data_IF_311297626426
#
_entry.id   IF_311297626426
#
_cell.length_a   1.000
_cell.length_b   1.000
_cell.length_c   1.000
_cell.angle_alpha   90.00
_cell.angle_beta   90.00
_cell.angle_gamma   90.00
#
_symmetry.space_group_name_H-M   'P 1'
#
loop_
_entity.id
_entity.type
_entity.pdbx_description
1 polymer ?
#
# COMPACT_ATOMS: atom_id res chain seq x y z
N UNK A 1 39.05 0.70 -16.93
CA UNK A 1 38.63 -0.33 -15.67
C UNK A 1 37.60 -1.13 -15.89
N UNK A 2 38.04 -2.46 -15.40
CA UNK A 2 37.09 -3.41 -15.57
C UNK A 2 36.03 -3.45 -14.54
N UNK A 3 34.88 -3.36 -14.77
CA UNK A 3 33.86 -3.86 -13.12
C UNK A 3 33.91 -5.08 -13.13
N UNK A 4 34.67 -5.38 -12.17
CA UNK A 4 34.20 -6.78 -11.25
C UNK A 4 33.32 -7.23 -11.34
N UNK A 5 32.66 -8.68 -10.84
CA UNK A 5 31.56 -9.03 -10.06
C UNK A 5 30.40 -8.15 -8.99
N UNK A 6 31.44 -8.63 -8.03
CA UNK A 6 31.20 -8.04 -6.88
C UNK A 6 30.99 -6.33 -6.80
N UNK A 7 31.55 -5.71 -7.47
CA UNK A 7 31.12 -3.98 -7.84
C UNK A 7 29.46 -4.26 -8.65
N UNK A 8 29.11 -5.10 -9.54
CA UNK A 8 28.32 -5.22 -10.28
C UNK A 8 26.85 -5.78 -9.22
N UNK A 9 27.38 -6.99 -8.23
CA UNK A 9 26.19 -7.33 -7.56
C UNK A 9 26.14 -5.97 -6.47
N UNK A 10 27.09 -5.02 -6.15
CA UNK A 10 26.97 -4.10 -4.89
C UNK A 10 26.22 -2.96 -5.70
N UNK A 11 26.46 -2.29 -6.87
CA UNK A 11 25.57 -1.60 -7.86
C UNK A 11 23.85 -2.07 -7.40
N UNK A 12 24.04 -3.40 -7.97
CA UNK A 12 22.27 -4.15 -8.43
C UNK A 12 21.80 -4.06 -6.89
N UNK A 13 22.43 -4.18 -5.52
CA UNK A 13 21.88 -3.85 -4.30
C UNK A 13 21.61 -2.62 -4.20
N UNK A 14 22.51 -1.30 -3.92
CA UNK A 14 22.24 -0.09 -3.73
C UNK A 14 21.58 0.57 -5.38
N UNK A 15 21.32 0.21 -6.39
CA UNK A 15 20.33 0.83 -6.79
C UNK A 15 18.77 -0.12 -6.12
N UNK A 16 18.90 -1.24 -6.08
CA UNK A 16 17.43 -1.80 -5.35
C UNK A 16 16.80 -1.18 -4.20
N UNK A 17 17.97 -0.72 -3.20
CA UNK A 17 17.88 -0.35 -2.09
C UNK A 17 17.95 1.38 -2.71
N UNK A 18 17.26 2.05 -3.38
CA UNK A 18 16.43 3.38 -4.14
C UNK A 18 15.40 3.21 -4.49
N UNK A 19 14.81 2.26 -4.36
CA UNK A 19 13.58 1.77 -5.54
C UNK A 19 12.16 2.26 -4.44
N UNK A 20 11.15 3.50 -5.03
CA UNK A 20 10.26 3.46 -3.98
C UNK A 20 9.40 1.98 -4.38
N UNK A 21 8.70 1.39 -3.17
CA UNK A 21 7.99 0.29 -2.70
C UNK A 21 6.74 0.13 -3.52
N UNK A 22 6.08 1.08 -3.79
CA UNK A 22 5.14 1.42 -4.67
C UNK A 22 5.00 1.54 -5.79
N UNK A 23 6.01 2.25 -6.70
CA UNK A 23 6.31 2.15 -7.82
C UNK A 23 7.42 1.59 -8.82
N UNK A 24 8.35 0.94 -7.73
CA UNK A 24 9.61 0.08 -8.21
C UNK A 24 10.28 1.15 -8.99
N UNK A 25 10.41 2.59 -8.90
CA UNK A 25 11.10 3.69 -9.34
C UNK A 25 12.00 4.26 -8.55
N UNK A 26 13.18 4.82 -9.69
CA UNK A 26 13.95 5.68 -8.35
C UNK A 26 13.99 6.12 -7.83
N UNK A 27 13.46 6.48 -6.47
CA UNK A 27 13.67 7.25 -5.53
C UNK A 27 15.00 8.34 -5.54
N UNK A 28 15.02 8.71 -6.64
CA UNK A 28 15.62 10.05 -6.87
C UNK A 28 14.82 10.52 -6.15
N UNK A 29 15.28 11.34 -4.96
CA UNK A 29 14.94 12.30 -3.39
C UNK A 29 14.97 13.72 -4.59
N UNK A 30 14.74 13.71 -6.50
CA UNK A 30 14.60 15.12 -6.85
C UNK A 30 14.06 14.31 -8.27
N UNK A 31 13.62 15.46 -8.94
CA UNK A 31 12.98 15.25 -10.16
C UNK A 31 13.96 15.22 -11.05
N UNK A 32 13.64 14.30 -12.39
CA UNK A 32 14.98 14.17 -13.43
C UNK A 32 15.06 15.37 -14.78
N UNK A 33 13.23 15.59 -14.56
CA UNK A 33 13.12 17.04 -15.40
C UNK A 33 14.07 18.53 -14.76
N UNK A 34 14.07 18.76 -13.48
CA UNK A 34 13.92 19.89 -12.83
C UNK A 34 14.89 19.75 -11.74
N UNK A 35 15.02 18.42 -10.93
CA UNK A 35 16.18 18.38 -10.25
C UNK A 35 16.20 18.77 -8.89
N UNK A 36 14.81 19.14 -8.79
CA UNK A 36 14.32 19.80 -7.14
C UNK A 36 13.78 18.67 -6.61
N UNK A 37 14.15 18.88 -4.78
CA UNK A 37 14.07 17.69 -4.13
C UNK A 37 12.02 16.95 -4.96
N UNK A 38 12.14 15.96 -4.54
CA UNK A 38 10.82 15.19 -4.79
C UNK A 38 10.42 15.40 -3.22
N UNK A 39 9.11 15.43 -3.22
CA UNK A 39 8.00 15.94 -1.97
C UNK A 39 8.27 17.29 -1.48
N UNK A 40 6.68 17.77 -1.44
CA UNK A 40 6.15 18.97 -1.06
C UNK A 40 7.59 20.26 -1.69
N UNK A 41 8.32 20.74 -1.69
CA UNK A 41 8.88 22.11 -2.37
C UNK A 41 8.20 22.68 -3.50
N UNK A 42 8.02 21.60 -4.40
CA UNK A 42 7.95 22.80 -5.86
C UNK A 42 6.50 21.77 -6.65
N UNK A 43 5.81 20.68 -6.42
CA UNK A 43 4.49 20.24 -6.72
C UNK A 43 3.54 20.63 -6.15
N UNK A 44 2.58 20.29 -6.68
CA UNK A 44 0.95 19.93 -6.04
C UNK A 44 1.44 18.06 -6.15
N UNK A 45 0.34 17.86 -5.40
CA UNK A 45 0.33 16.57 -5.00
C UNK A 45 -0.10 15.38 -6.39
N UNK A 46 -0.49 16.42 -6.96
CA UNK A 46 -1.31 15.43 -8.38
C UNK A 46 -0.45 15.42 -9.67
N UNK A 47 0.87 16.08 -9.27
CA UNK A 47 2.44 16.66 -10.73
C UNK A 47 3.30 15.57 -10.29
N UNK A 48 3.37 14.77 -9.33
CA UNK A 48 4.06 13.88 -9.21
C UNK A 48 4.38 12.75 -9.91
N UNK A 49 5.18 13.08 -11.46
CA UNK A 49 5.20 12.00 -12.08
C UNK A 49 6.50 10.89 -11.83
N UNK A 50 6.54 9.71 -11.89
CA UNK A 50 5.74 9.11 -12.43
C UNK A 50 4.51 8.59 -11.17
N UNK A 51 4.07 8.57 -10.11
CA UNK A 51 3.40 8.23 -9.17
C UNK A 51 2.26 8.44 -9.20
N UNK A 52 1.84 9.98 -9.83
CA UNK A 52 0.68 10.58 -9.84
C UNK A 52 0.11 10.32 -11.32
N UNK A 53 0.46 9.97 -12.50
CA UNK A 53 0.40 9.58 -13.39
C UNK A 53 -0.08 8.48 -13.10
N UNK A 54 0.30 7.26 -12.57
CA UNK A 54 -0.03 5.88 -12.34
C UNK A 54 -1.40 6.43 -11.60
N UNK A 55 -1.46 6.84 -10.27
CA UNK A 55 -2.68 7.09 -9.71
C UNK A 55 -3.77 8.11 -10.57
N UNK A 56 -3.29 8.76 -11.54
CA UNK A 56 -4.85 9.31 -12.25
C UNK A 56 -5.17 8.04 -13.32
N UNK A 57 -4.27 6.81 -13.46
CA UNK A 57 -4.81 5.96 -14.65
C UNK A 57 -5.49 5.00 -13.91
N UNK A 58 -5.31 4.90 -12.21
CA UNK A 58 -5.96 3.89 -11.46
C UNK A 58 -7.28 4.47 -11.26
N UNK A 59 -7.26 5.71 -11.10
CA UNK A 59 -8.36 6.66 -10.08
C UNK A 59 -9.74 6.94 -11.66
N UNK A 60 -9.00 6.56 -13.01
CA UNK A 60 -9.78 6.46 -14.15
C UNK A 60 -10.71 5.46 -14.36
N UNK A 61 -10.36 4.37 -13.12
CA UNK A 61 -10.92 2.85 -13.72
C UNK A 61 -11.59 2.83 -12.02
N UNK A 62 -11.53 3.21 -11.19
CA UNK A 62 -11.40 2.79 -9.72
C UNK A 62 -12.70 3.25 -9.19
N UNK A 63 -14.02 2.69 -9.08
CA UNK A 63 -15.11 3.26 -8.78
C UNK A 63 -15.70 2.65 -7.31
N UNK A 64 -16.20 3.67 -6.51
CA UNK A 64 -16.73 2.46 -4.71
C UNK A 64 -17.56 1.66 -5.20
N UNK A 65 -17.75 0.47 -4.82
CA UNK A 65 -18.40 -0.82 -4.82
C UNK A 65 -20.28 -0.20 -4.52
N UNK A 66 -19.97 0.73 -3.91
CA UNK A 66 -21.36 0.89 -3.35
C UNK A 66 -21.89 1.85 -4.03
N UNK A 67 -21.81 3.37 -4.02
CA UNK A 67 -22.62 4.15 -4.74
C UNK A 67 -22.12 4.42 -6.32
N UNK A 68 -21.00 3.65 -6.75
CA UNK A 68 -20.18 4.14 -8.15
C UNK A 68 -19.34 5.30 -8.33
N UNK A 69 -19.41 5.89 -7.60
CA UNK A 69 -18.56 7.13 -7.65
C UNK A 69 -17.23 6.84 -7.70
N UNK A 70 -16.48 7.84 -8.14
CA UNK A 70 -15.05 7.32 -8.54
C UNK A 70 -14.22 7.73 -7.60
N UNK A 71 -13.44 6.68 -7.17
CA UNK A 71 -12.68 6.90 -6.07
C UNK A 71 -11.20 7.51 -6.40
N UNK A 72 -10.13 8.21 -5.64
CA UNK A 72 -8.67 8.70 -6.11
C UNK A 72 -7.91 7.94 -4.99
N UNK A 73 -7.09 6.91 -4.97
CA UNK A 73 -6.03 6.48 -4.82
C UNK A 73 -5.31 7.47 -4.70
N UNK A 74 -5.00 8.41 -3.22
CA UNK A 74 -4.02 8.97 -3.40
C UNK A 74 -2.44 8.33 -2.27
N UNK A 75 -1.23 9.33 -3.00
CA UNK A 75 -0.13 9.05 -2.25
C UNK A 75 0.59 10.01 -2.43
N UNK A 76 1.44 10.59 -1.02
CA UNK A 76 2.22 11.96 -1.20
C UNK A 76 3.48 11.45 -0.69
N UNK A 77 4.13 12.00 -0.23
CA UNK A 77 5.62 12.17 0.47
C UNK A 77 5.66 13.13 1.64
N UNK A 78 5.84 13.27 2.71
CA UNK A 78 5.78 14.39 4.05
C UNK A 78 7.70 14.83 4.39
N UNK A 79 8.57 13.61 3.80
CA UNK A 79 9.90 14.10 3.23
C UNK A 79 10.65 12.59 2.37
N UNK A 80 11.78 13.08 2.10
CA UNK A 80 12.65 11.77 1.25
C UNK A 80 12.53 10.82 2.21
N UNK A 81 11.95 10.41 2.79
CA UNK A 81 11.92 9.02 3.33
C UNK A 81 10.91 9.05 3.98
N UNK A 82 10.06 9.50 4.35
CA UNK A 82 8.19 9.44 4.59
C UNK A 82 7.53 9.77 3.68
N UNK A 83 6.61 8.35 3.04
CA UNK A 83 5.43 8.24 2.25
C UNK A 83 3.82 8.22 3.31
N UNK A 84 2.99 8.44 2.46
CA UNK A 84 1.57 8.40 3.10
C UNK A 84 1.16 8.11 1.85
N UNK A 85 0.34 6.69 2.14
CA UNK A 85 -0.40 5.83 1.26
C UNK A 85 -1.73 5.51 1.51
N UNK A 86 -2.99 6.20 0.53
CA UNK A 86 -4.35 5.61 0.23
C UNK A 86 -4.83 5.25 -0.78
N UNK A 87 -4.82 3.76 -0.76
CA UNK A 87 -5.30 3.21 -1.69
C UNK A 87 -6.91 3.58 -1.69
N UNK A 88 -7.43 3.90 -1.20
CA UNK A 88 -8.78 4.20 -0.90
C UNK A 88 -9.94 2.65 -1.33
N UNK A 89 -9.15 1.99 -0.58
CA UNK A 89 -10.14 0.27 -0.49
C UNK A 89 -9.80 -0.05 0.89
N UNK A 90 -11.43 -0.62 1.04
CA UNK A 90 -11.27 -1.42 2.32
C UNK A 90 -10.07 -2.48 2.79
N UNK A 91 -9.56 -2.71 3.57
CA UNK A 91 -8.96 -3.25 4.17
C UNK A 91 -9.25 -4.76 4.68
N UNK A 92 -10.58 -4.88 5.21
CA UNK A 92 -11.45 -6.29 5.28
C UNK A 92 -12.02 -7.10 4.20
N UNK A 93 -12.26 -5.96 3.36
CA UNK A 93 -12.82 -6.99 1.47
C UNK A 93 -11.60 -6.68 0.42
N UNK A 94 -11.26 -5.51 0.72
CA UNK A 94 -10.07 -5.32 -0.77
C UNK A 94 -10.73 -4.34 -1.71
N UNK A 95 -12.73 -3.94 -1.49
CA UNK A 95 -13.31 -3.34 -1.83
C UNK A 95 -12.80 -1.59 -2.37
N UNK A 96 -12.92 -0.97 -3.70
CA UNK A 96 -12.58 0.22 -3.45
C UNK A 96 -13.60 1.06 -2.51
N UNK A 97 -13.72 2.22 -2.06
CA UNK A 97 -14.52 2.72 -0.79
C UNK A 97 -14.90 4.43 -1.07
N UNK A 98 -15.83 5.06 -0.95
CA UNK A 98 -15.43 6.40 -1.35
C UNK A 98 -15.25 6.62 0.14
N UNK A 99 -14.57 8.15 0.41
CA UNK A 99 -14.14 8.67 1.91
C UNK A 99 -15.20 9.01 2.58
N UNK A 100 -16.27 10.06 1.72
CA UNK A 100 -17.45 10.62 2.37
C UNK A 100 -18.29 10.12 2.43
N UNK A 101 -18.54 8.90 1.98
CA UNK A 101 -19.98 8.45 2.27
C UNK A 101 -19.84 6.23 3.05
N UNK A 102 -18.71 5.98 2.52
CA UNK A 102 -18.82 4.22 2.84
C UNK A 102 -17.66 4.05 3.25
N UNK A 103 -16.85 4.98 3.95
CA UNK A 103 -15.94 4.62 5.09
C UNK A 103 -16.28 4.93 6.29
N UNK A 104 -16.73 3.65 7.06
CA UNK A 104 -17.08 4.05 8.87
C UNK A 104 -15.74 4.02 9.59
N UNK A 105 -14.81 3.45 9.21
CA UNK A 105 -13.30 3.32 10.31
C UNK A 105 -12.39 3.90 9.50
N UNK A 106 -11.46 4.64 9.37
CA UNK A 106 -10.25 4.38 9.18
C UNK A 106 -8.80 4.18 10.50
N UNK A 107 -7.71 3.60 9.99
CA UNK A 107 -6.78 3.18 10.59
C UNK A 107 -5.57 3.38 10.02
N UNK A 108 -4.66 3.65 10.96
CA UNK A 108 -3.12 4.70 9.62
C UNK A 108 -2.57 3.07 10.47
N UNK A 109 -1.32 2.57 9.62
CA UNK A 109 -0.34 1.49 10.30
C UNK A 109 0.58 2.17 9.06
N UNK A 110 2.09 2.06 10.28
CA UNK A 110 3.37 2.58 9.92
C UNK A 110 4.23 1.48 9.47
N UNK A 111 4.35 1.24 8.33
CA UNK A 111 5.43 0.25 7.68
C UNK A 111 7.11 0.82 7.53
N UNK A 112 8.02 0.13 8.42
CA UNK A 112 9.32 0.49 8.10
C UNK A 112 10.00 -0.11 7.17
N UNK A 113 10.17 0.28 5.88
CA UNK A 113 10.78 -0.82 4.87
C UNK A 113 12.23 -0.33 5.00
N UNK A 114 13.37 -0.88 5.54
CA UNK A 114 14.52 -0.89 5.27
C UNK A 114 15.55 -1.03 4.02
N UNK A 115 15.95 0.25 3.20
CA UNK A 115 16.86 -0.36 2.08
C UNK A 115 18.12 0.21 2.01
N UNK A 116 18.98 -0.64 2.83
CA UNK A 116 20.33 -0.76 3.17
C UNK A 116 20.77 -0.31 4.52
N UNK A 117 21.03 0.69 4.34
CA UNK A 117 21.58 1.59 5.59
C UNK A 117 20.26 2.98 5.34
N UNK A 118 19.41 3.44 5.07
CA UNK A 118 18.24 4.17 5.31
C UNK A 118 17.07 3.52 5.36
N UNK A 119 16.54 3.93 6.39
CA UNK A 119 14.71 3.28 6.54
C UNK A 119 13.91 4.13 5.73
N UNK A 120 12.87 3.54 4.76
CA UNK A 120 11.70 4.56 4.54
C UNK A 120 10.38 4.11 5.40
N UNK A 121 10.21 5.38 5.99
CA UNK A 121 8.64 5.21 6.81
C UNK A 121 7.34 5.09 5.64
N UNK A 122 6.53 4.27 5.66
CA UNK A 122 5.38 4.01 4.83
C UNK A 122 4.14 4.52 5.75
N UNK A 123 3.51 5.02 6.05
CA UNK A 123 2.08 5.63 6.40
C UNK A 123 1.33 4.75 5.41
N UNK A 124 0.35 4.06 5.90
CA UNK A 124 -0.68 3.41 5.29
C UNK A 124 -2.22 4.12 5.81
N UNK A 125 -3.11 4.12 4.94
CA UNK A 125 -4.35 4.45 5.58
C UNK A 125 -4.99 2.97 4.86
N UNK A 126 -5.95 2.72 6.67
CA UNK A 126 -6.48 1.40 6.06
C UNK A 126 -7.82 1.57 6.36
N UNK A 127 -9.04 1.55 5.14
CA UNK A 127 -10.17 2.01 5.20
C UNK A 127 -10.82 0.63 5.42
N UNK A 128 -12.30 0.61 6.31
CA UNK A 128 -13.05 -0.06 6.46
C UNK A 128 -14.40 0.09 6.03
N UNK A 129 -15.14 -0.74 5.27
CA UNK A 129 -16.60 0.14 4.88
C UNK A 129 -17.63 0.00 6.25
N UNK A 130 -18.55 -0.70 6.05
CA UNK A 130 -19.86 -0.29 7.41
C UNK A 130 -19.73 -2.04 7.93
N UNK A 131 -19.83 -3.16 6.70
CA UNK A 131 -19.89 -4.39 6.69
C UNK A 131 -18.57 -5.08 7.47
N UNK A 132 -17.16 -4.26 7.58
CA UNK A 132 -16.20 -4.90 7.44
C UNK A 132 -15.66 -4.32 8.99
N UNK A 133 -16.02 -3.12 9.16
CA UNK A 133 -16.03 -2.28 10.71
C UNK A 133 -16.39 -2.81 11.85
N UNK A 134 -17.37 -3.64 12.06
CA UNK A 134 -17.28 -4.44 13.35
C UNK A 134 -15.89 -5.86 13.80
N UNK A 135 -15.80 -6.22 12.37
CA UNK A 135 -14.93 -6.87 12.65
C UNK A 135 -13.05 -6.29 12.14
N UNK A 136 -12.71 -5.30 11.93
CA UNK A 136 -11.60 -5.16 11.90
C UNK A 136 -10.40 -5.40 12.63
N UNK A 137 -10.43 -5.86 13.96
CA UNK A 137 -9.71 -6.25 14.32
C UNK A 137 -9.14 -7.61 13.86
N UNK A 138 -9.72 -8.31 13.43
CA UNK A 138 -9.39 -9.46 12.72
C UNK A 138 -9.30 -9.24 11.10
N UNK A 139 -9.00 -8.17 10.88
CA UNK A 139 -9.18 -7.69 9.56
C UNK A 139 -10.14 -8.41 8.58
N UNK A 140 -11.29 -7.49 8.74
CA UNK A 140 -12.54 -7.94 8.60
C UNK A 140 -13.15 -8.58 8.21
N UNK A 141 -14.12 -9.04 7.06
CA UNK A 141 -14.85 -10.44 6.44
C UNK A 141 -13.81 -11.32 5.73
N UNK A 142 -12.69 -10.96 5.24
CA UNK A 142 -11.30 -11.87 4.89
C UNK A 142 -11.02 -12.73 6.28
N UNK A 143 -10.74 -11.99 6.65
CA UNK A 143 -10.27 -12.37 8.24
C UNK A 143 -10.60 -13.34 9.26
N UNK A 144 -11.86 -12.63 9.03
CA UNK A 144 -13.42 -13.46 9.90
C UNK A 144 -13.63 -14.89 9.10
N UNK A 145 -13.65 -15.28 7.22
CA UNK A 145 -13.55 -15.94 6.95
C UNK A 145 -12.85 -17.20 7.02
N UNK A 146 -11.30 -16.41 7.36
CA UNK A 146 -9.67 -17.43 7.54
C UNK A 146 -10.23 -18.18 8.95
N UNK A 147 -10.40 -17.26 10.09
CA UNK A 147 -10.83 -17.97 11.11
C UNK A 147 -11.59 -19.30 11.22
N UNK A 148 -12.80 -18.86 10.70
CA UNK A 148 -14.37 -19.96 10.67
C UNK A 148 -13.62 -21.05 9.54
N UNK A 149 -13.03 -21.20 8.66
CA UNK A 149 -12.08 -22.35 7.73
C UNK A 149 -11.02 -22.62 8.87
N UNK A 150 -10.53 -22.04 9.49
CA UNK A 150 -9.36 -22.79 10.26
C UNK A 150 -9.91 -23.34 11.45
N UNK A 151 -11.18 -22.90 11.87
CA UNK A 151 -11.78 -23.49 13.30
C UNK A 151 -12.39 -24.55 12.80
N UNK A 152 -13.25 -24.45 11.36
CA UNK A 152 -13.68 -25.52 10.42
C UNK A 152 -13.37 -26.78 10.61
N UNK A 153 -11.78 -26.47 9.81
CA UNK A 153 -11.26 -27.12 9.16
C UNK A 153 -10.42 -28.63 10.52
N UNK A 154 -10.12 -27.72 11.47
CA UNK A 154 -9.93 -28.29 12.97
C UNK A 154 -10.86 -29.34 13.71
N UNK A 155 -12.05 -28.61 13.99
CA UNK A 155 -13.46 -29.37 14.40
C UNK A 155 -13.37 -30.29 13.88
N UNK A 156 -13.54 -30.28 11.98
CA UNK A 156 -13.77 -31.52 11.29
C UNK A 156 -12.61 -32.70 11.56
N UNK A 157 -11.18 -32.47 11.18
CA UNK A 157 -9.90 -33.13 11.79
C UNK A 157 -10.27 -34.39 12.59
N UNK A 158 -10.44 -33.53 14.04
CA UNK A 158 -11.33 -34.10 15.54
C UNK A 158 -12.20 -34.94 15.32
N UNK A 159 -13.06 -34.53 14.13
CA UNK A 159 -14.12 -35.33 14.76
C UNK A 159 -14.14 -36.75 14.01
N UNK A 160 -13.44 -36.30 12.97
CA UNK A 160 -12.92 -37.54 11.75
C UNK A 160 -11.33 -38.57 12.79
N UNK A 161 -11.42 -37.99 13.71
CA UNK A 161 -10.14 -39.06 14.24
C UNK A 161 -10.81 -39.42 15.17
N UNK A 162 -11.82 -38.94 16.04
CA UNK A 162 -12.04 -39.61 17.02
C UNK A 162 -13.84 -40.59 16.67
N UNK A 163 -14.19 -40.47 15.17
CA UNK A 163 -15.33 -40.77 15.29
C UNK A 163 -14.45 -41.40 13.74
N UNK A 164 -14.46 -42.66 13.71
CA UNK A 164 -13.61 -43.27 12.05
C UNK A 164 -14.44 -43.73 11.18
#
# INVERSE_FOLDING_TARGET
>A
MQNTTEMKAYQRSVNAARRCHECNEEALGRCPDCHMGFCQEHFPKQQHSPCAERQMKLAQTQVCYVCGTQVYPDQWSLSKTTHYVDQSNCHGCGRYICDDLHTQSKDEDVVIAREGLRGHRYQYINRYCDMCSPFKRVGGIRGLSRILVAVGTVAAGVFFYLHP
#
